data_IF_620407906541
#
_entry.id   IF_620407906541
#
_cell.length_a   1.000
_cell.length_b   1.000
_cell.length_c   1.000
_cell.angle_alpha   90.00
_cell.angle_beta   90.00
_cell.angle_gamma   90.00
#
_symmetry.space_group_name_H-M   'P 1'
#
loop_
_entity.id
_entity.type
_entity.pdbx_description
1 polymer ?
#
# COMPACT_ATOMS: atom_id res chain seq x y z
N UNK A 1 -17.29 4.14 4.09
CA UNK A 1 -15.72 2.85 4.45
C UNK A 1 -15.11 3.98 4.97
N UNK A 2 -14.57 3.56 6.04
CA UNK A 2 -13.33 5.03 6.87
C UNK A 2 -12.88 5.46 5.61
N UNK A 3 -12.64 6.42 6.06
CA UNK A 3 -11.48 7.10 4.89
C UNK A 3 -10.08 7.14 5.56
N UNK A 4 -9.13 5.97 5.38
CA UNK A 4 -7.98 6.04 5.91
C UNK A 4 -7.32 7.42 5.49
N UNK A 5 -7.13 7.58 6.63
CA UNK A 5 -5.21 8.99 6.55
C UNK A 5 -4.43 8.66 6.33
N UNK A 6 -3.96 8.15 4.82
CA UNK A 6 -2.87 7.78 4.13
C UNK A 6 -1.75 8.97 4.88
N UNK A 7 -0.40 8.19 4.88
CA UNK A 7 1.11 9.19 4.99
C UNK A 7 1.56 9.03 3.33
N UNK A 8 2.77 9.84 3.45
CA UNK A 8 3.38 10.11 2.44
C UNK A 8 3.99 8.40 1.87
N UNK A 9 4.39 7.55 3.05
CA UNK A 9 5.09 6.21 2.50
C UNK A 9 3.54 5.44 1.89
N UNK A 10 2.78 5.28 2.51
CA UNK A 10 1.54 4.64 2.00
C UNK A 10 0.87 4.89 0.70
N UNK A 11 1.14 6.37 0.11
CA UNK A 11 0.66 6.60 -1.05
C UNK A 11 1.81 6.36 -1.56
N UNK A 12 3.05 5.96 -1.71
CA UNK A 12 4.26 5.86 -2.18
C UNK A 12 4.61 3.93 -2.57
N UNK A 13 4.13 3.38 -1.12
CA UNK A 13 3.51 2.23 -1.60
C UNK A 13 2.78 1.68 -2.21
N UNK A 14 1.06 2.35 -2.57
CA UNK A 14 0.11 2.07 -2.92
C UNK A 14 0.28 1.93 -4.72
N UNK A 15 1.26 3.64 -4.87
CA UNK A 15 1.96 3.89 -5.89
C UNK A 15 2.74 2.59 -6.73
N UNK A 16 3.81 2.11 -5.89
CA UNK A 16 4.54 1.08 -6.15
C UNK A 16 3.85 0.16 -6.52
N UNK A 17 3.39 -0.42 -6.25
CA UNK A 17 1.90 -1.82 -6.11
C UNK A 17 0.96 -1.42 -7.41
N UNK A 18 0.41 -0.53 -7.65
CA UNK A 18 -0.36 -0.29 -8.83
C UNK A 18 0.61 -0.07 -10.28
N UNK A 19 1.92 -0.67 -10.29
CA UNK A 19 2.99 -1.04 -10.98
C UNK A 19 2.87 -2.46 -11.32
N UNK A 20 2.56 -2.98 -10.13
CA UNK A 20 2.56 -5.19 -10.23
C UNK A 20 3.06 -5.48 -9.08
N UNK A 21 2.95 -6.46 -8.65
CA UNK A 21 3.31 -6.84 -7.23
C UNK A 21 4.94 -6.95 -6.51
N UNK A 22 4.67 -6.60 -5.43
CA UNK A 22 6.21 -6.22 -4.87
C UNK A 22 6.16 -7.14 -3.61
N UNK A 23 7.76 -6.84 -3.11
CA UNK A 23 8.41 -7.33 -1.81
C UNK A 23 8.47 -6.55 -0.85
N UNK A 24 8.06 -6.35 0.48
CA UNK A 24 8.43 -5.93 1.49
C UNK A 24 9.71 -4.94 1.33
N UNK A 25 11.01 -5.58 1.05
CA UNK A 25 12.21 -5.38 0.93
C UNK A 25 12.55 -4.69 -0.86
N UNK A 26 12.00 -4.90 -1.25
CA UNK A 26 11.94 -4.17 -2.86
C UNK A 26 11.46 -3.19 -2.19
N UNK A 27 10.34 -2.82 -2.13
CA UNK A 27 9.26 -1.38 -1.13
C UNK A 27 10.36 -0.60 -0.83
N UNK A 28 10.90 -1.14 0.24
CA UNK A 28 11.96 -0.51 1.48
C UNK A 28 13.62 0.23 0.90
N UNK A 29 13.69 -0.64 -0.19
CA UNK A 29 15.17 -0.16 -0.85
C UNK A 29 14.93 0.61 -1.71
N UNK A 30 13.40 0.84 -2.66
CA UNK A 30 12.76 1.56 -3.46
C UNK A 30 12.88 2.98 -2.79
N UNK A 31 11.80 2.94 -2.26
CA UNK A 31 11.18 4.28 -1.48
C UNK A 31 12.01 4.79 -0.39
N UNK A 32 13.11 4.24 -0.14
CA UNK A 32 14.37 4.92 0.75
C UNK A 32 13.65 4.20 2.35
N UNK A 33 13.02 3.47 2.71
CA UNK A 33 12.38 3.53 3.85
C UNK A 33 13.08 2.20 4.57
N UNK A 34 12.82 2.04 5.90
CA UNK A 34 13.16 0.87 7.20
C UNK A 34 12.35 -0.62 6.27
N UNK A 35 12.74 -1.28 6.16
CA UNK A 35 12.08 -2.92 6.06
C UNK A 35 11.12 -2.94 7.01
N UNK A 36 11.35 -2.63 8.20
CA UNK A 36 10.15 -2.68 9.80
C UNK A 36 9.36 -1.81 9.26
N UNK A 37 9.30 -0.27 8.91
CA UNK A 37 8.83 0.72 8.53
C UNK A 37 7.44 0.48 7.26
N UNK A 38 8.20 -0.39 6.34
CA UNK A 38 7.08 -0.50 5.25
C UNK A 38 6.50 -1.62 5.51
N UNK A 39 7.05 -3.08 6.13
CA UNK A 39 6.21 -4.22 6.91
C UNK A 39 5.15 -3.76 7.55
N UNK A 40 5.03 -2.88 8.76
CA UNK A 40 4.49 -2.22 9.85
C UNK A 40 3.10 -1.38 8.88
N UNK A 41 3.49 -0.80 7.94
CA UNK A 41 2.81 0.30 6.77
C UNK A 41 1.59 -1.22 5.81
N UNK A 42 2.35 -1.89 5.27
CA UNK A 42 1.74 -3.21 4.38
C UNK A 42 0.83 -3.63 5.05
N UNK A 43 1.09 -4.06 6.86
CA UNK A 43 0.14 -4.42 7.35
C UNK A 43 -1.21 -3.57 7.78
N UNK A 44 -1.11 -1.99 8.25
CA UNK A 44 -2.03 -1.59 8.36
C UNK A 44 -3.06 -1.07 6.81
N UNK A 45 -2.37 -1.04 5.80
CA UNK A 45 -3.41 -1.00 4.29
C UNK A 45 -3.72 -2.55 4.04
N UNK A 46 -3.44 -3.46 4.35
CA UNK A 46 -3.90 -4.68 4.45
C UNK A 46 -5.22 -4.76 5.51
N UNK A 47 -5.43 -4.12 6.79
CA UNK A 47 -6.36 -4.03 7.52
C UNK A 47 -7.17 -3.43 7.00
N UNK A 48 -7.39 -2.70 6.13
CA UNK A 48 -8.40 -1.77 5.39
C UNK A 48 -8.58 -2.37 4.35
N UNK A 49 -8.13 -3.38 3.99
CA UNK A 49 -8.74 -4.06 2.26
C UNK A 49 -7.56 -3.53 0.86
N UNK A 50 -7.07 -2.51 1.39
CA UNK A 50 -6.18 -1.83 0.40
C UNK A 50 -4.89 -2.67 -0.35
N UNK A 51 -4.09 -3.49 0.43
CA UNK A 51 -3.40 -4.64 -0.65
C UNK A 51 -3.50 -5.68 0.39
N UNK A 52 -2.95 -6.75 -0.54
CA UNK A 52 -3.39 -8.26 0.34
C UNK A 52 -1.85 -8.94 -0.15
N UNK A 53 -1.61 -9.79 0.56
CA UNK A 53 -0.78 -10.92 0.81
C UNK A 53 -0.86 -12.27 -0.21
N UNK A 54 -0.24 -12.23 -0.99
CA UNK A 54 -1.01 -13.62 -1.78
C UNK A 54 0.07 -14.31 -1.64
N UNK A 55 0.62 -14.36 -0.60
CA UNK A 55 1.82 -15.66 0.01
C UNK A 55 3.31 -15.13 -0.46
N UNK A 56 4.29 -16.04 0.22
CA UNK A 56 5.86 -15.77 0.28
C UNK A 56 6.18 -14.43 0.66
N UNK A 57 5.01 -13.39 1.25
CA UNK A 57 5.72 -12.05 1.68
C UNK A 57 5.40 -11.06 -0.11
N UNK A 58 4.61 -11.74 -0.80
CA UNK A 58 4.55 -10.94 -1.74
C UNK A 58 3.41 -10.19 -1.67
N UNK A 59 3.06 -9.20 -1.96
CA UNK A 59 2.01 -8.22 -1.91
C UNK A 59 1.68 -7.30 -2.88
N UNK A 60 0.22 -7.35 -3.29
CA UNK A 60 -0.50 -6.99 -4.35
C UNK A 60 -1.16 -5.57 -3.93
N UNK A 61 -1.97 -4.76 -4.81
CA UNK A 61 -3.08 -4.13 -4.72
C UNK A 61 -4.23 -4.07 -4.76
N UNK A 62 -5.22 -4.58 -4.03
CA UNK A 62 -6.41 -5.12 -4.45
C UNK A 62 -7.64 -4.02 -3.83
N UNK A 63 -7.59 -2.40 -3.69
CA UNK A 63 -8.15 -1.12 -4.15
C UNK A 63 -7.22 -0.25 -3.93
N UNK A 64 -7.65 0.78 -4.41
CA UNK A 64 -7.10 2.00 -4.09
C UNK A 64 -7.83 3.14 -3.55
N UNK A 65 -7.50 3.33 -2.55
CA UNK A 65 -8.65 4.60 -2.09
C UNK A 65 -8.53 5.65 -3.01
N UNK A 66 -7.26 6.29 -3.57
CA UNK A 66 -7.12 7.49 -4.40
C UNK A 66 -7.95 7.28 -5.56
N UNK A 67 -8.84 6.54 -6.14
CA UNK A 67 -9.54 6.62 -7.05
C UNK A 67 -10.99 6.81 -6.65
N UNK A 68 -11.19 6.94 -5.75
CA UNK A 68 -12.84 7.94 -4.86
C UNK A 68 -12.49 9.00 -5.27
N UNK A 69 -12.37 9.66 -6.48
CA UNK A 69 -12.19 10.88 -7.24
C UNK A 69 -13.73 11.35 -7.19
N UNK A 70 -14.48 12.44 -5.86
CA UNK A 70 -15.97 12.73 -6.07
C UNK A 70 -16.78 12.37 -7.01
N UNK A 71 -18.00 11.84 -6.87
CA UNK A 71 -19.32 12.37 -7.73
C UNK A 71 -19.59 13.61 -7.29
N UNK A 72 -19.40 14.85 -8.28
CA UNK A 72 -20.16 15.96 -7.78
C UNK A 72 -21.60 15.71 -7.65
N UNK A 73 -22.10 15.83 -6.79
CA UNK A 73 -23.67 16.27 -6.27
C UNK A 73 -23.71 17.31 -7.67
#
# INVERSE_FOLDING_TARGET
MEDIDLNDADEEIISALEQGRNLPANLADDLGYSRQYVQNRLTRLREHGIVDNIGRGVYELAKDPRDQTDSPT
#
